data_IF_497845221283
#
_entry.id   IF_497845221283
#
_cell.length_a   1.000
_cell.length_b   1.000
_cell.length_c   1.000
_cell.angle_alpha   90.00
_cell.angle_beta   90.00
_cell.angle_gamma   90.00
#
_symmetry.space_group_name_H-M   'P 1'
#
loop_
_entity.id
_entity.type
_entity.pdbx_description
1 polymer ?
#
# COMPACT_ATOMS: atom_id res chain seq x y z
N UNK A 1 26.34 -0.97 -70.09
CA UNK A 1 25.41 -1.70 -68.96
C UNK A 1 24.70 -2.54 -69.44
N UNK A 2 24.66 -3.60 -69.40
CA UNK A 2 23.61 -4.74 -70.21
C UNK A 2 21.81 -4.83 -69.57
N UNK A 3 21.06 -4.34 -70.25
CA UNK A 3 19.82 -4.13 -69.84
C UNK A 3 19.09 -5.40 -70.37
N UNK A 4 18.40 -6.28 -69.34
CA UNK A 4 18.10 -7.46 -69.14
C UNK A 4 16.45 -6.82 -69.95
N UNK A 5 16.28 -7.47 -70.66
CA UNK A 5 14.70 -7.57 -71.31
C UNK A 5 13.97 -8.90 -70.64
N UNK A 6 12.58 -9.00 -69.57
CA UNK A 6 11.96 -10.02 -69.53
C UNK A 6 11.09 -9.64 -70.58
N UNK A 7 10.52 -10.96 -71.51
CA UNK A 7 9.26 -11.19 -72.70
C UNK A 7 7.94 -11.33 -71.87
N UNK A 8 7.13 -10.25 -71.50
CA UNK A 8 5.86 -10.67 -70.94
C UNK A 8 4.79 -10.42 -72.04
N UNK A 9 3.68 -10.99 -71.76
CA UNK A 9 2.47 -11.42 -73.08
C UNK A 9 1.51 -10.43 -72.09
N UNK A 10 0.93 -9.39 -73.34
CA UNK A 10 -0.13 -8.67 -72.81
C UNK A 10 -1.65 -9.06 -72.72
N UNK A 11 -2.09 -9.29 -71.42
CA UNK A 11 -3.05 -10.24 -71.51
C UNK A 11 -4.12 -9.68 -72.02
N UNK A 12 -4.77 -8.18 -72.84
CA UNK A 12 -5.64 -7.55 -73.33
C UNK A 12 -5.59 -8.13 -74.93
N UNK A 13 -4.17 -8.08 -75.67
CA UNK A 13 -4.13 -7.98 -77.27
C UNK A 13 -3.39 -9.66 -77.28
N UNK A 14 -2.39 -10.26 -76.29
CA UNK A 14 -1.60 -11.21 -76.40
C UNK A 14 -0.18 -10.60 -76.95
N UNK A 15 -0.01 -9.96 -77.17
CA UNK A 15 1.18 -9.14 -77.52
C UNK A 15 2.64 -9.26 -76.84
N UNK A 16 3.64 -9.76 -77.25
CA UNK A 16 5.03 -10.12 -76.84
C UNK A 16 5.54 -8.33 -76.46
N UNK A 17 5.33 -7.77 -75.17
CA UNK A 17 6.19 -6.85 -74.57
C UNK A 17 7.78 -6.97 -73.89
N UNK A 18 8.38 -6.53 -74.60
CA UNK A 18 9.56 -6.48 -74.08
C UNK A 18 9.90 -4.97 -72.74
N UNK A 19 9.99 -5.71 -71.61
CA UNK A 19 9.81 -5.38 -70.06
C UNK A 19 11.13 -4.91 -69.73
N UNK A 20 11.47 -3.76 -69.18
CA UNK A 20 12.69 -3.18 -68.19
C UNK A 20 12.47 -3.64 -66.91
N UNK A 21 13.26 -4.50 -66.11
CA UNK A 21 12.84 -4.61 -65.32
C UNK A 21 12.61 -3.24 -63.57
N UNK A 22 12.81 -2.29 -63.91
CA UNK A 22 12.87 -0.85 -63.35
C UNK A 22 11.57 -0.14 -62.94
N UNK A 23 10.90 -0.52 -64.02
CA UNK A 23 9.54 0.46 -64.32
C UNK A 23 8.39 -0.32 -63.67
N UNK A 24 7.64 0.16 -63.07
CA UNK A 24 6.20 -0.14 -61.78
C UNK A 24 5.36 0.12 -62.86
N UNK A 25 4.98 0.47 -64.12
CA UNK A 25 3.77 1.09 -64.65
C UNK A 25 4.41 1.09 -66.03
N UNK A 26 3.31 0.24 -67.25
CA UNK A 26 3.81 0.76 -68.72
C UNK A 26 2.50 0.59 -69.47
N UNK A 27 2.62 1.00 -70.33
CA UNK A 27 1.72 0.70 -71.17
C UNK A 27 1.91 -0.12 -72.79
N UNK A 28 0.80 -1.07 -73.06
CA UNK A 28 0.83 -1.98 -74.25
C UNK A 28 0.93 -0.78 -75.64
N UNK A 29 2.22 -0.76 -76.59
CA UNK A 29 2.07 0.28 -77.73
C UNK A 29 1.09 -0.25 -78.69
N UNK A 30 0.33 -1.69 -78.58
CA UNK A 30 -0.78 -1.94 -79.71
C UNK A 30 -2.02 -1.94 -79.34
N UNK A 31 -2.42 -2.04 -78.21
CA UNK A 31 -3.80 -1.91 -77.21
C UNK A 31 -4.04 -0.52 -76.59
N UNK A 32 -2.96 0.20 -75.89
CA UNK A 32 -3.13 1.20 -75.29
C UNK A 32 -3.29 0.33 -73.91
N UNK A 33 -3.61 -0.49 -73.34
CA UNK A 33 -3.53 -0.80 -72.23
C UNK A 33 -2.64 -0.83 -71.37
N UNK A 34 -3.00 -0.02 -70.13
CA UNK A 34 -1.59 -0.19 -68.89
C UNK A 34 -1.47 -1.21 -67.83
N UNK A 35 -0.71 -1.39 -67.81
CA UNK A 35 -0.52 -2.73 -67.28
C UNK A 35 0.49 -2.23 -65.93
N UNK A 36 0.20 -2.46 -64.67
CA UNK A 36 0.80 -2.20 -63.56
C UNK A 36 1.30 -3.43 -62.50
N UNK A 37 2.64 -2.97 -62.71
CA UNK A 37 3.49 -4.38 -61.96
C UNK A 37 3.54 -3.99 -60.25
N UNK A 38 2.37 -4.48 -59.42
CA UNK A 38 2.39 -4.76 -58.20
C UNK A 38 3.25 -6.28 -57.55
N UNK A 39 4.29 -6.11 -57.59
CA UNK A 39 5.20 -6.84 -56.73
C UNK A 39 4.15 -7.58 -55.28
N UNK A 40 3.29 -8.67 -55.84
CA UNK A 40 2.50 -9.80 -54.96
C UNK A 40 3.24 -9.98 -53.64
N UNK A 41 5.08 -9.79 -53.85
CA UNK A 41 5.37 -10.55 -52.43
C UNK A 41 6.31 -9.64 -51.40
N UNK A 42 5.49 -8.48 -51.19
CA UNK A 42 6.50 -7.54 -49.85
C UNK A 42 5.29 -7.77 -49.06
N UNK A 43 5.57 -8.88 -48.35
CA UNK A 43 5.02 -9.03 -47.04
C UNK A 43 5.89 -8.03 -45.72
N UNK A 44 5.16 -7.55 -45.51
CA UNK A 44 5.95 -6.70 -44.28
C UNK A 44 5.50 -7.53 -43.21
N UNK A 45 6.60 -7.83 -42.25
CA UNK A 45 6.53 -8.66 -41.13
C UNK A 45 6.96 -8.03 -40.04
N UNK A 46 5.71 -7.23 -39.44
CA UNK A 46 5.70 -6.22 -37.90
C UNK A 46 6.46 -7.23 -37.60
N UNK A 47 7.50 -7.85 -36.55
CA UNK A 47 7.80 -8.58 -35.35
C UNK A 47 7.79 -7.52 -33.87
N UNK A 48 6.00 -8.26 -33.41
CA UNK A 48 5.68 -7.46 -32.12
C UNK A 48 6.51 -8.44 -31.24
N UNK A 49 7.38 -7.92 -30.34
CA UNK A 49 7.80 -8.31 -29.49
C UNK A 49 6.53 -8.69 -27.98
N UNK A 50 5.85 -9.80 -27.79
CA UNK A 50 4.87 -10.21 -27.00
C UNK A 50 4.85 -10.13 -25.38
N UNK A 51 6.31 -10.28 -25.44
CA UNK A 51 7.23 -9.92 -24.04
C UNK A 51 6.32 -8.65 -23.73
N UNK A 52 6.65 -7.62 -24.21
CA UNK A 52 6.50 -6.31 -24.05
C UNK A 52 5.32 -6.28 -23.77
N UNK A 53 4.13 -6.61 -24.99
CA UNK A 53 2.55 -6.72 -24.67
C UNK A 53 2.20 -7.17 -23.54
N UNK A 54 2.68 -8.26 -23.19
CA UNK A 54 1.93 -8.53 -21.64
C UNK A 54 2.41 -8.40 -20.59
N UNK A 55 3.36 -7.55 -20.83
CA UNK A 55 3.96 -6.53 -19.27
C UNK A 55 3.07 -5.39 -19.57
N UNK A 56 2.54 -4.78 -20.63
CA UNK A 56 2.53 -3.50 -20.36
C UNK A 56 0.76 -3.75 -19.88
N UNK A 57 -0.17 -5.24 -20.29
CA UNK A 57 -1.36 -5.29 -20.13
C UNK A 57 -1.37 -5.66 -18.40
N UNK A 58 -0.46 -6.60 -18.01
CA UNK A 58 -0.12 -6.48 -16.41
C UNK A 58 -0.15 -5.74 -15.87
N UNK A 59 0.79 -4.45 -16.61
CA UNK A 59 0.85 -3.38 -15.49
C UNK A 59 -0.50 -2.84 -15.57
N UNK A 60 -1.14 -2.16 -16.59
CA UNK A 60 -2.49 -1.91 -16.66
C UNK A 60 -3.44 -2.65 -15.50
N UNK A 61 -3.45 -3.73 -15.77
CA UNK A 61 -4.39 -4.43 -14.89
C UNK A 61 -4.15 -4.44 -13.42
N UNK A 62 -2.69 -4.15 -12.83
CA UNK A 62 -2.17 -3.35 -11.09
C UNK A 62 -2.91 -2.51 -11.23
N UNK A 63 -2.48 -1.24 -12.25
CA UNK A 63 -2.92 -0.13 -12.23
C UNK A 63 -4.26 0.34 -11.67
N UNK A 64 -4.91 -0.85 -12.24
CA UNK A 64 -6.50 -0.50 -12.19
C UNK A 64 -6.98 -1.04 -10.97
N UNK A 65 -6.42 -2.06 -10.50
CA UNK A 65 -6.66 -2.77 -9.13
C UNK A 65 -6.57 -2.29 -7.94
N UNK A 66 -5.10 -1.08 -7.98
CA UNK A 66 -5.13 -0.29 -7.15
C UNK A 66 -5.82 1.01 -6.91
N UNK A 67 -5.97 1.29 -8.04
CA UNK A 67 -7.36 2.40 -8.41
C UNK A 67 -8.72 2.20 -7.65
N UNK A 68 -9.12 0.65 -7.59
CA UNK A 68 -10.09 0.13 -7.25
C UNK A 68 -9.94 -0.20 -5.53
N UNK A 69 -8.57 -0.59 -4.86
CA UNK A 69 -8.72 -0.76 -4.10
C UNK A 69 -8.64 1.00 -3.46
N UNK A 70 -8.49 1.41 -3.05
CA UNK A 70 -8.59 2.89 -3.04
C UNK A 70 -9.57 3.62 -3.00
N UNK A 71 -10.47 3.23 -4.07
CA UNK A 71 -11.68 3.52 -4.37
C UNK A 71 -12.42 3.13 -2.96
N UNK A 72 -12.18 2.10 -2.69
CA UNK A 72 -13.15 0.95 -1.45
C UNK A 72 -12.52 1.81 -0.62
N UNK A 73 -11.42 1.82 -0.27
CA UNK A 73 -10.70 2.49 1.46
C UNK A 73 -11.30 3.37 1.24
N UNK A 74 -11.66 4.62 0.63
CA UNK A 74 -12.47 5.69 0.50
C UNK A 74 -14.14 5.57 0.80
N UNK A 75 -14.72 5.03 0.19
CA UNK A 75 -16.22 4.28 0.50
C UNK A 75 -15.93 3.41 2.08
N UNK A 76 -15.30 3.02 2.45
CA UNK A 76 -15.42 2.03 3.42
C UNK A 76 -15.21 3.35 4.45
N UNK A 77 -13.74 4.24 4.74
CA UNK A 77 -14.17 5.35 5.75
C UNK A 77 -15.05 5.91 5.78
N UNK A 78 -15.50 6.39 4.07
CA UNK A 78 -17.01 7.24 4.46
C UNK A 78 -18.36 6.28 5.19
N UNK A 79 -18.20 5.30 5.07
CA UNK A 79 -19.17 4.69 5.60
C UNK A 79 -18.67 4.52 7.21
N UNK A 80 -17.75 3.96 7.61
CA UNK A 80 -17.20 4.20 8.73
C UNK A 80 -17.52 5.64 9.86
N UNK A 81 -17.14 6.74 9.12
CA UNK A 81 -17.81 8.18 9.64
C UNK A 81 -18.55 8.35 10.04
N UNK A 82 -20.06 7.92 9.00
CA UNK A 82 -21.43 8.11 8.79
C UNK A 82 -21.91 7.01 10.01
N UNK A 83 -21.15 6.11 10.08
CA UNK A 83 -21.64 5.07 11.39
C UNK A 83 -21.24 5.27 12.53
N UNK A 84 -20.07 5.85 12.65
CA UNK A 84 -19.50 6.29 14.11
C UNK A 84 -20.32 7.59 14.55
N UNK A 85 -21.02 8.71 13.20
CA UNK A 85 -21.68 9.42 13.61
C UNK A 85 -23.07 9.08 14.51
N UNK A 86 -23.81 7.80 13.50
CA UNK A 86 -24.55 7.62 13.98
C UNK A 86 -24.71 6.62 15.43
N UNK A 87 -23.71 6.06 15.58
CA UNK A 87 -23.25 5.67 17.35
C UNK A 87 -23.15 6.59 18.36
N UNK A 88 -22.71 7.68 17.79
CA UNK A 88 -22.71 8.89 18.39
C UNK A 88 -23.66 9.63 19.22
N UNK A 89 -24.69 9.80 17.86
CA UNK A 89 -26.31 10.29 18.27
C UNK A 89 -26.57 9.35 19.29
N UNK A 90 -27.12 7.90 18.91
CA UNK A 90 -27.75 7.01 19.50
C UNK A 90 -27.38 7.18 21.00
N UNK A 91 -26.15 7.15 21.49
CA UNK A 91 -25.80 7.05 22.68
C UNK A 91 -25.57 8.28 23.59
N UNK A 92 -25.79 9.26 22.59
CA UNK A 92 -25.89 11.00 23.28
C UNK A 92 -27.75 10.81 23.90
N UNK A 93 -28.62 10.17 22.92
CA UNK A 93 -30.13 10.58 23.32
C UNK A 93 -30.15 9.70 24.33
N UNK A 94 -29.49 8.25 24.28
CA UNK A 94 -29.87 7.21 25.78
C UNK A 94 -28.96 7.93 26.89
N UNK A 95 -28.16 9.00 26.73
CA UNK A 95 -27.11 9.44 27.95
C UNK A 95 -28.28 10.77 28.43
N UNK A 96 -28.66 11.08 27.55
CA UNK A 96 -29.39 12.73 28.22
C UNK A 96 -30.73 11.81 28.83
N UNK A 97 -31.62 11.31 27.99
CA UNK A 97 -32.76 10.29 28.80
C UNK A 97 -32.26 9.57 30.28
N UNK A 98 -30.96 9.07 30.62
CA UNK A 98 -30.50 9.07 32.13
C UNK A 98 -30.47 9.99 33.16
N UNK A 99 -29.51 10.97 32.14
CA UNK A 99 -29.45 12.24 33.04
C UNK A 99 -30.35 12.98 33.62
N UNK A 100 -31.53 13.13 32.56
CA UNK A 100 -32.20 13.64 32.84
C UNK A 100 -33.36 13.01 34.08
N UNK A 101 -33.68 11.34 33.96
CA UNK A 101 -34.29 10.53 34.74
C UNK A 101 -33.21 10.92 35.99
N UNK A 102 -32.52 10.15 35.92
CA UNK A 102 -31.25 10.50 37.43
C UNK A 102 -31.48 12.13 37.99
N UNK A 103 -31.27 13.27 37.25
CA UNK A 103 -31.66 14.28 38.03
C UNK A 103 -33.15 14.72 38.64
N UNK A 104 -34.05 14.12 37.59
CA UNK A 104 -35.36 14.55 38.48
C UNK A 104 -35.91 13.38 39.48
N UNK A 105 -35.53 12.31 39.73
CA UNK A 105 -35.94 11.13 40.64
C UNK A 105 -34.85 11.78 41.71
N UNK A 106 -33.54 12.01 41.41
CA UNK A 106 -32.68 12.35 42.58
C UNK A 106 -32.88 12.86 43.65
N UNK A 107 -33.55 14.13 43.33
CA UNK A 107 -34.21 15.49 43.94
C UNK A 107 -35.13 14.78 45.06
N UNK A 108 -35.94 13.50 44.23
CA UNK A 108 -37.42 13.10 45.44
C UNK A 108 -36.55 11.94 46.33
N UNK A 109 -35.49 11.63 46.55
CA UNK A 109 -35.02 10.34 47.19
C UNK A 109 -34.11 11.28 48.60
N UNK A 110 -33.38 12.14 48.16
CA UNK A 110 -32.80 13.17 49.17
C UNK A 110 -31.66 12.27 49.90
N UNK A 111 -30.87 11.00 49.21
CA UNK A 111 -30.04 10.55 50.01
C UNK A 111 -28.53 10.59 49.12
N UNK A 112 -27.26 10.33 49.05
CA UNK A 112 -26.79 10.41 47.64
C UNK A 112 -26.21 8.69 47.42
N UNK A 113 -26.95 7.80 48.86
CA UNK A 113 -26.52 6.56 48.57
C UNK A 113 -27.48 5.90 47.55
N UNK A 114 -28.42 6.36 47.49
CA UNK A 114 -29.51 6.19 46.38
C UNK A 114 -29.44 5.79 45.11
N UNK A 115 -29.54 3.86 44.52
CA UNK A 115 -29.57 3.78 43.10
C UNK A 115 -29.83 4.45 42.39
N UNK A 116 -30.62 5.90 42.40
CA UNK A 116 -30.85 6.26 41.41
C UNK A 116 -30.03 7.37 41.28
N UNK A 117 -29.00 7.73 41.71
CA UNK A 117 -27.54 8.36 41.30
C UNK A 117 -26.90 7.66 40.44
N UNK A 118 -26.16 6.12 40.41
CA UNK A 118 -26.24 5.44 39.55
C UNK A 118 -26.51 5.59 38.04
N UNK A 119 -27.68 5.94 37.93
CA UNK A 119 -27.92 6.01 36.40
C UNK A 119 -27.60 7.48 36.02
N UNK A 120 -27.38 8.59 36.81
CA UNK A 120 -26.91 10.01 36.64
C UNK A 120 -25.16 9.93 36.48
N UNK A 121 -24.59 8.97 37.17
CA UNK A 121 -23.20 8.29 36.55
C UNK A 121 -23.04 7.97 35.44
N UNK A 122 -24.22 6.63 35.17
CA UNK A 122 -23.85 6.31 33.28
C UNK A 122 -24.12 6.99 32.71
N UNK A 123 -25.31 8.11 32.42
CA UNK A 123 -25.23 9.49 31.88
C UNK A 123 -23.83 9.72 31.54
N UNK A 124 -23.52 10.05 32.50
CA UNK A 124 -22.02 11.31 32.88
C UNK A 124 -21.23 10.40 32.16
N UNK A 125 -20.84 8.82 31.92
CA UNK A 125 -19.91 8.20 31.50
C UNK A 125 -20.13 7.86 29.56
N UNK A 126 -21.16 8.25 29.64
CA UNK A 126 -21.79 8.18 28.54
C UNK A 126 -21.59 9.07 27.40
N UNK A 127 -21.61 10.40 28.06
CA UNK A 127 -21.31 11.36 27.06
C UNK A 127 -19.56 11.49 27.73
N UNK A 128 -19.11 11.24 28.85
CA UNK A 128 -17.55 11.30 28.63
C UNK A 128 -16.93 10.35 27.10
N UNK A 129 -17.86 9.03 26.90
CA UNK A 129 -16.88 8.14 26.16
C UNK A 129 -17.18 8.58 24.44
N UNK A 130 -18.09 9.77 24.11
CA UNK A 130 -18.42 10.24 22.88
C UNK A 130 -16.87 11.15 22.38
N UNK A 131 -15.99 11.63 22.59
CA UNK A 131 -14.93 11.96 21.81
C UNK A 131 -14.02 10.75 21.62
N UNK A 132 -14.09 9.66 22.52
CA UNK A 132 -13.11 8.49 21.79
C UNK A 132 -13.78 7.68 20.61
N UNK A 133 -15.19 7.74 20.44
CA UNK A 133 -15.66 7.16 19.04
C UNK A 133 -14.99 8.07 17.89
N UNK A 134 -14.88 9.84 18.50
CA UNK A 134 -14.56 9.58 17.05
C UNK A 134 -12.91 10.06 16.74
N UNK A 135 -12.01 9.41 17.70
CA UNK A 135 -10.81 9.13 17.39
C UNK A 135 -10.78 8.20 16.01
N UNK A 136 -10.15 8.42 15.39
CA UNK A 136 -10.17 7.65 14.03
C UNK A 136 -8.32 7.49 14.29
N UNK A 137 -8.19 5.87 14.54
CA UNK A 137 -6.94 5.44 14.53
C UNK A 137 -7.14 5.06 13.21
N UNK A 138 -6.36 5.92 12.39
CA UNK A 138 -5.03 5.41 11.51
C UNK A 138 -5.20 5.28 9.76
N UNK A 139 -4.70 6.40 9.39
CA UNK A 139 -4.82 6.31 8.03
C UNK A 139 -3.86 5.33 7.34
N UNK A 140 -3.87 4.57 6.32
CA UNK A 140 -2.99 3.68 6.22
C UNK A 140 -2.05 4.83 5.02
N UNK A 141 -1.23 5.45 6.01
CA UNK A 141 -0.18 6.08 4.93
C UNK A 141 1.44 5.23 5.27
N UNK A 142 1.22 4.41 4.77
CA UNK A 142 2.44 3.01 4.72
C UNK A 142 2.91 2.88 5.87
N UNK A 143 2.67 3.72 6.85
CA UNK A 143 4.25 3.07 8.06
C UNK A 143 2.99 1.92 8.84
N UNK A 144 4.27 1.43 9.68
CA UNK A 144 4.32 -0.11 10.37
C UNK A 144 4.00 0.64 11.73
N UNK A 145 2.93 -0.38 12.64
CA UNK A 145 3.24 0.20 13.96
C UNK A 145 4.27 -0.24 14.32
N UNK A 146 4.70 0.41 15.55
CA UNK A 146 6.01 -0.12 16.28
C UNK A 146 5.41 -1.17 17.40
N UNK A 147 5.25 -2.73 17.53
CA UNK A 147 4.91 -3.81 18.18
C UNK A 147 5.07 -3.55 19.67
N UNK A 148 4.09 -3.73 20.08
CA UNK A 148 3.52 -3.43 21.59
C UNK A 148 4.17 -3.90 22.59
N UNK A 149 4.33 -5.50 22.04
CA UNK A 149 5.47 -5.83 23.30
C UNK A 149 6.59 -5.68 23.17
N UNK A 150 7.38 -4.20 22.84
CA UNK A 150 8.44 -3.17 23.20
C UNK A 150 8.31 -2.40 24.56
N UNK A 151 7.37 -2.68 25.18
CA UNK A 151 6.91 -2.01 26.52
C UNK A 151 8.42 -3.10 27.27
N UNK A 152 8.51 -2.23 28.57
CA UNK A 152 9.40 -2.94 29.30
C UNK A 152 10.45 -4.00 28.63
N UNK A 153 10.77 -3.46 27.91
CA UNK A 153 11.80 -3.83 26.82
C UNK A 153 13.17 -4.08 27.81
N UNK A 154 13.41 -3.37 28.58
CA UNK A 154 14.91 -3.37 29.39
C UNK A 154 15.01 -4.76 30.04
N UNK A 155 14.18 -5.60 30.18
CA UNK A 155 14.25 -7.14 30.73
C UNK A 155 14.36 -8.18 29.63
N UNK A 156 14.20 -8.06 28.58
CA UNK A 156 13.98 -8.44 27.31
C UNK A 156 15.16 -9.09 26.84
N UNK A 157 15.20 -10.08 25.87
CA UNK A 157 16.66 -10.35 25.02
C UNK A 157 16.50 -9.36 23.90
N UNK A 158 17.45 -8.93 23.32
CA UNK A 158 17.38 -8.33 22.27
C UNK A 158 17.23 -8.99 20.84
N UNK A 159 17.64 -10.51 20.56
CA UNK A 159 16.93 -11.52 20.28
C UNK A 159 15.84 -11.07 19.77
N UNK A 160 14.41 -11.71 20.95
CA UNK A 160 13.22 -11.40 20.69
C UNK A 160 13.08 -10.46 20.39
N UNK A 161 13.14 -8.85 20.89
CA UNK A 161 13.33 -7.39 20.30
C UNK A 161 13.49 -7.24 18.72
N UNK A 162 14.58 -7.61 18.19
CA UNK A 162 14.96 -7.73 16.88
C UNK A 162 14.21 -9.11 16.30
N UNK A 163 13.60 -9.57 16.74
CA UNK A 163 12.28 -10.76 15.88
C UNK A 163 11.00 -9.80 15.68
N UNK A 164 10.40 -9.00 16.71
CA UNK A 164 9.68 -8.17 16.33
C UNK A 164 9.58 -7.29 15.50
N UNK A 165 10.51 -6.65 15.72
CA UNK A 165 10.54 -5.48 14.84
C UNK A 165 11.05 -5.77 13.15
N UNK A 166 10.99 -6.65 12.99
CA UNK A 166 11.45 -7.74 11.35
C UNK A 166 9.61 -8.51 11.50
N UNK A 167 9.63 -8.95 12.52
CA UNK A 167 8.20 -9.74 11.94
C UNK A 167 7.20 -8.25 11.90
N UNK A 168 7.27 -7.28 12.16
CA UNK A 168 6.21 -5.92 11.95
C UNK A 168 6.34 -5.37 10.49
N UNK A 169 7.56 -5.85 9.87
CA UNK A 169 7.90 -5.51 8.69
C UNK A 169 8.59 -4.64 8.45
N UNK A 170 9.47 -3.61 9.33
CA UNK A 170 10.85 -3.40 9.68
C UNK A 170 11.59 -3.56 8.88
N UNK A 171 12.83 -3.05 7.46
CA UNK A 171 13.49 -3.82 6.86
C UNK A 171 14.83 -3.39 7.32
N UNK A 172 14.88 -2.04 8.36
CA UNK A 172 16.83 -2.01 8.77
C UNK A 172 16.24 -1.89 10.21
N UNK A 173 16.85 -2.86 10.45
CA UNK A 173 17.24 -3.39 12.39
C UNK A 173 18.48 -3.78 12.44
N UNK A 174 19.04 -2.77 13.44
CA UNK A 174 20.24 -2.65 13.56
C UNK A 174 20.56 -3.35 15.28
N UNK A 175 21.61 -4.73 15.61
CA UNK A 175 22.00 -4.31 17.22
C UNK A 175 23.28 -3.94 17.65
N UNK A 176 23.10 -3.25 18.52
CA UNK A 176 24.97 -2.90 18.52
C UNK A 176 24.82 -3.06 20.27
N UNK A 177 26.30 -3.86 20.28
CA UNK A 177 26.93 -4.00 21.61
C UNK A 177 27.44 -3.21 22.40
N UNK A 178 26.95 -2.63 23.48
CA UNK A 178 27.70 -2.03 24.31
C UNK A 178 28.48 -1.96 25.24
N UNK A 179 29.22 -3.39 25.08
CA UNK A 179 30.35 -3.96 25.82
C UNK A 179 30.73 -3.65 27.32
N UNK A 180 29.63 -3.42 28.24
CA UNK A 180 29.78 -2.55 29.78
C UNK A 180 29.82 -3.68 30.56
N UNK A 181 29.54 -5.17 30.29
CA UNK A 181 29.36 -6.22 30.69
C UNK A 181 30.77 -6.48 31.43
N UNK A 182 30.67 -6.39 33.08
CA UNK A 182 32.23 -6.90 33.62
C UNK A 182 31.63 -8.33 34.15
N UNK A 183 32.80 -8.63 34.52
CA UNK A 183 32.52 -10.54 35.71
C UNK A 183 32.41 -9.91 36.84
N UNK A 184 31.37 -9.64 37.52
CA UNK A 184 31.11 -9.23 38.82
C UNK A 184 30.23 -8.06 39.09
N UNK A 185 28.95 -7.82 37.94
CA UNK A 185 28.05 -6.69 37.35
C UNK A 185 26.76 -7.27 37.69
N UNK A 186 25.67 -7.30 38.31
CA UNK A 186 24.13 -7.82 38.36
C UNK A 186 23.29 -7.27 36.76
N UNK A 187 23.92 -7.11 35.65
CA UNK A 187 23.16 -6.32 34.58
C UNK A 187 23.16 -8.20 33.74
N UNK A 188 22.27 -8.31 33.30
CA UNK A 188 21.56 -9.30 32.51
C UNK A 188 22.06 -9.47 30.82
N UNK A 189 23.24 -10.59 30.85
CA UNK A 189 24.15 -10.49 29.33
C UNK A 189 22.51 -10.71 28.19
N UNK A 190 22.81 -9.44 27.23
CA UNK A 190 21.76 -10.00 26.02
C UNK A 190 20.38 -8.84 26.03
N UNK A 191 20.65 -8.15 27.55
CA UNK A 191 19.53 -7.79 27.68
C UNK A 191 19.17 -6.36 26.99
N UNK A 192 18.28 -5.77 26.02
CA UNK A 192 18.14 -4.44 25.58
C UNK A 192 18.48 -3.47 26.90
N UNK A 193 18.92 -2.31 26.85
CA UNK A 193 18.80 -1.17 27.05
C UNK A 193 18.34 0.15 26.87
N UNK A 194 18.60 0.29 25.83
CA UNK A 194 17.89 1.34 24.61
C UNK A 194 17.42 1.18 22.82
N UNK A 195 16.19 1.66 22.58
CA UNK A 195 15.75 1.14 21.56
C UNK A 195 15.41 2.94 20.87
N UNK A 196 16.42 3.14 19.45
CA UNK A 196 15.90 4.64 18.80
C UNK A 196 15.60 3.64 17.25
N UNK A 197 14.72 4.99 17.02
CA UNK A 197 13.95 5.10 15.98
C UNK A 197 14.22 6.17 15.25
N UNK A 198 14.87 6.48 13.99
CA UNK A 198 15.66 7.26 13.44
C UNK A 198 16.06 8.32 14.20
N UNK A 199 16.97 7.76 15.63
CA UNK A 199 18.19 8.55 16.33
C UNK A 199 16.81 8.96 17.50
N UNK A 200 15.62 8.68 18.11
CA UNK A 200 14.57 9.28 18.66
C UNK A 200 14.81 7.75 19.48
N UNK A 201 14.66 8.21 20.94
CA UNK A 201 14.56 7.13 22.01
C UNK A 201 13.18 6.32 22.08
N UNK A 202 13.16 5.48 21.87
CA UNK A 202 11.49 4.59 22.24
C UNK A 202 11.19 4.00 23.41
N UNK A 203 10.14 4.43 24.51
CA UNK A 203 9.61 3.54 25.66
C UNK A 203 8.85 2.60 25.50
N UNK A 204 7.68 2.69 24.45
CA UNK A 204 6.63 2.32 24.19
C UNK A 204 6.35 1.83 23.25
N UNK A 205 5.72 0.84 22.90
CA UNK A 205 4.54 0.72 21.17
C UNK A 205 3.40 1.49 20.78
N UNK A 206 3.34 0.99 19.58
CA UNK A 206 2.04 1.72 19.39
C UNK A 206 2.55 3.01 18.28
N UNK A 207 3.68 3.75 18.30
CA UNK A 207 4.28 4.47 17.62
C UNK A 207 4.23 4.31 15.85
N UNK A 208 3.51 4.85 15.13
CA UNK A 208 3.74 4.20 13.82
C UNK A 208 5.17 4.73 12.71
N UNK A 209 6.28 4.06 12.38
CA UNK A 209 6.78 4.51 11.11
C UNK A 209 7.21 3.88 10.15
N UNK A 210 7.84 4.22 8.85
CA UNK A 210 8.13 3.80 7.92
C UNK A 210 8.96 2.64 7.97
N UNK A 211 8.26 1.67 7.01
CA UNK A 211 9.25 0.48 6.78
C UNK A 211 11.24 0.78 6.99
N UNK A 212 11.59 1.29 6.10
CA UNK A 212 12.69 1.78 5.80
C UNK A 212 13.32 2.89 6.95
N UNK A 213 12.71 2.97 8.26
CA UNK A 213 13.25 3.93 9.45
C UNK A 213 14.29 2.68 10.00
N UNK A 214 15.43 3.88 10.42
CA UNK A 214 16.59 3.22 11.21
C UNK A 214 16.07 2.67 12.47
N UNK A 215 16.16 0.76 12.55
CA UNK A 215 15.86 1.04 14.08
C UNK A 215 17.13 0.21 14.65
N UNK A 216 17.77 0.98 15.69
CA UNK A 216 19.21 0.68 16.38
C UNK A 216 18.56 0.00 17.55
N UNK A 217 18.82 -1.50 17.91
CA UNK A 217 18.75 -1.41 19.67
C UNK A 217 20.18 -1.72 20.14
N UNK A 218 20.38 -1.29 21.46
CA UNK A 218 21.58 -1.33 22.17
C UNK A 218 21.29 -2.54 23.27
N UNK A 219 22.22 -3.10 23.26
CA UNK A 219 21.89 -4.22 24.18
C UNK A 219 23.18 -4.30 24.97
N UNK A 220 23.23 -4.64 26.27
CA UNK A 220 24.68 -5.18 27.04
C UNK A 220 25.27 -6.64 26.93
N UNK A 221 26.47 -6.37 27.05
CA UNK A 221 27.61 -7.41 25.96
C UNK A 221 28.44 -7.28 26.55
N UNK A 222 29.67 -8.45 27.01
CA UNK A 222 30.70 -8.74 27.31
C UNK A 222 31.86 -7.86 26.33
N UNK A 223 33.13 -7.37 27.33
CA UNK A 223 33.85 -6.79 26.61
C UNK A 223 34.98 -8.48 25.70
N UNK A 224 34.50 -8.26 24.48
CA UNK A 224 35.37 -8.85 23.47
C UNK A 224 37.20 -8.23 23.83
N UNK A 225 37.57 -9.63 24.51
CA UNK A 225 38.99 -9.16 24.35
C UNK A 225 39.69 -10.06 23.27
#
# INVERSE_FOLDING_TARGET
MAVKFVAVKCPSCGANLPMEEDRTQMYCSLCGASIIMTNENEHIYRHVDEAELKQAETDRIVKIKEMELEERKRLSKEKSKAFKIKIAIVLGIIGSILMAVGFICGEATGNPDSGICIFAIIGLFAFLAIPDIFSDKDEDDGKIKVPDSISGFKKKSYSAIESYFRSSGFTNVQCVPLNDLTTGLLKSAGSVESITINGHDITSGGGRYYPEASVVISYHSFIRR
#
